data_IF_897383734934
#
_entry.id   IF_897383734934
#
_cell.length_a   1.000
_cell.length_b   1.000
_cell.length_c   1.000
_cell.angle_alpha   90.00
_cell.angle_beta   90.00
_cell.angle_gamma   90.00
#
_symmetry.space_group_name_H-M   'P 1'
#
loop_
_entity.id
_entity.type
_entity.pdbx_description
1 polymer ?
#
# COMPACT_ATOMS: atom_id res chain seq x y z
N UNK A 1 -32.89 -11.35 -43.57
CA UNK A 1 -31.30 -12.19 -43.20
C UNK A 1 -30.61 -10.69 -43.11
N UNK A 2 -29.99 -9.69 -43.74
CA UNK A 2 -29.55 -8.40 -44.09
C UNK A 2 -29.02 -7.93 -42.37
N UNK A 3 -30.83 -7.75 -41.82
CA UNK A 3 -30.59 -6.64 -40.38
C UNK A 3 -29.68 -7.07 -39.48
N UNK A 4 -30.12 -8.98 -39.85
CA UNK A 4 -29.68 -9.84 -38.37
C UNK A 4 -27.61 -9.66 -38.46
N UNK A 5 -27.48 -9.81 -40.11
CA UNK A 5 -26.02 -9.67 -39.78
C UNK A 5 -25.27 -8.51 -39.99
N UNK A 6 -26.35 -6.87 -40.31
CA UNK A 6 -25.78 -5.80 -39.89
C UNK A 6 -25.57 -5.77 -38.21
N UNK A 7 -26.82 -6.51 -37.42
CA UNK A 7 -26.81 -6.71 -36.06
C UNK A 7 -25.23 -7.36 -35.44
N UNK A 8 -25.21 -8.62 -36.06
CA UNK A 8 -23.90 -9.06 -35.55
C UNK A 8 -22.53 -8.67 -35.96
N UNK A 9 -22.67 -7.67 -37.14
CA UNK A 9 -21.29 -7.22 -37.16
C UNK A 9 -21.35 -5.69 -36.01
N UNK A 10 -22.36 -5.25 -35.66
CA UNK A 10 -22.09 -4.29 -34.98
C UNK A 10 -21.61 -4.95 -33.62
N UNK A 11 -21.86 -5.98 -32.98
CA UNK A 11 -21.71 -6.25 -31.86
C UNK A 11 -19.87 -7.08 -31.97
N UNK A 12 -19.61 -7.30 -33.07
CA UNK A 12 -18.08 -7.59 -33.06
C UNK A 12 -17.48 -6.32 -33.02
N UNK A 13 -17.75 -5.21 -34.09
CA UNK A 13 -17.12 -4.46 -33.99
C UNK A 13 -17.15 -3.22 -32.33
N UNK A 14 -18.09 -3.68 -31.82
CA UNK A 14 -17.85 -2.73 -30.36
C UNK A 14 -17.59 -3.92 -29.46
N UNK A 15 -17.12 -4.94 -29.24
CA UNK A 15 -16.21 -5.69 -28.76
C UNK A 15 -14.47 -5.06 -28.99
N UNK A 16 -14.69 -5.19 -30.31
CA UNK A 16 -12.82 -4.96 -30.79
C UNK A 16 -12.98 -3.18 -30.54
N UNK A 17 -13.87 -2.34 -30.44
CA UNK A 17 -13.65 -1.16 -29.60
C UNK A 17 -13.69 -0.55 -28.66
N UNK A 18 -13.71 -1.48 -28.10
CA UNK A 18 -14.02 -1.64 -26.29
C UNK A 18 -12.60 -2.07 -25.89
N UNK A 19 -12.35 -2.96 -26.55
CA UNK A 19 -10.77 -3.77 -26.26
C UNK A 19 -9.44 -2.70 -26.40
N UNK A 20 -9.96 -1.50 -27.87
CA UNK A 20 -9.15 -0.54 -28.16
C UNK A 20 -9.03 0.63 -26.87
N UNK A 21 -10.72 0.92 -26.89
CA UNK A 21 -10.74 2.00 -25.83
C UNK A 21 -10.25 1.75 -24.54
N UNK A 22 -10.42 0.60 -23.69
CA UNK A 22 -9.52 0.51 -23.05
C UNK A 22 -8.22 0.39 -22.73
N UNK A 23 -7.03 -0.18 -24.04
CA UNK A 23 -6.36 -0.47 -23.94
C UNK A 23 -5.88 -1.67 -23.51
N UNK A 24 -7.05 -3.43 -23.35
CA UNK A 24 -6.99 -4.26 -22.92
C UNK A 24 -5.54 -5.29 -22.44
N UNK A 25 -5.70 -5.74 -24.06
CA UNK A 25 -4.46 -6.38 -24.52
C UNK A 25 -2.90 -5.85 -24.03
N UNK A 26 -2.64 -4.53 -24.06
CA UNK A 26 -1.40 -3.69 -24.31
C UNK A 26 -1.50 -3.96 -22.20
N UNK A 27 -2.48 -3.37 -21.03
CA UNK A 27 -1.94 -3.89 -19.81
C UNK A 27 -1.94 -5.47 -19.66
N UNK A 28 -2.28 -6.16 -20.23
CA UNK A 28 -1.94 -8.07 -20.41
C UNK A 28 -0.55 -7.96 -20.61
N UNK A 29 -0.52 -7.65 -21.43
CA UNK A 29 1.26 -7.95 -21.99
C UNK A 29 1.98 -6.94 -20.92
N UNK A 30 1.81 -5.50 -20.77
CA UNK A 30 2.70 -5.61 -19.76
C UNK A 30 2.73 -6.64 -18.54
N UNK A 31 1.74 -7.06 -17.67
CA UNK A 31 1.45 -8.01 -16.68
C UNK A 31 2.55 -8.93 -17.25
N UNK A 32 1.60 -9.65 -18.27
CA UNK A 32 2.97 -10.97 -18.87
C UNK A 32 4.35 -10.89 -18.97
N UNK A 33 4.96 -9.97 -19.33
CA UNK A 33 6.41 -9.16 -19.68
C UNK A 33 6.63 -9.36 -18.19
N UNK A 34 6.14 -8.38 -16.90
CA UNK A 34 6.39 -8.33 -15.81
C UNK A 34 6.67 -9.77 -15.05
N UNK A 35 5.50 -10.16 -14.87
CA UNK A 35 4.90 -11.36 -13.87
C UNK A 35 5.76 -12.75 -14.51
N UNK A 36 6.41 -12.72 -16.16
CA UNK A 36 7.14 -14.06 -16.57
C UNK A 36 6.11 -14.84 -16.98
N UNK A 37 4.88 -14.13 -17.73
CA UNK A 37 3.30 -14.85 -17.57
C UNK A 37 3.24 -15.29 -19.00
N UNK A 38 2.19 -16.24 -19.31
CA UNK A 38 1.96 -16.09 -20.61
C UNK A 38 0.58 -15.11 -20.65
N UNK A 39 0.47 -14.43 -21.83
CA UNK A 39 -0.69 -13.67 -22.67
C UNK A 39 -1.85 -14.30 -21.79
N UNK A 40 -2.29 -14.96 -21.99
CA UNK A 40 -3.65 -16.14 -21.44
C UNK A 40 -3.48 -16.02 -19.91
N UNK A 41 -2.23 -16.29 -19.25
CA UNK A 41 -2.42 -16.76 -17.47
C UNK A 41 -2.43 -14.85 -16.90
N UNK A 42 -1.85 -14.10 -17.85
CA UNK A 42 -2.21 -12.61 -17.27
C UNK A 42 -3.45 -12.06 -17.58
N UNK A 43 -4.31 -12.52 -17.95
CA UNK A 43 -5.51 -12.55 -18.63
C UNK A 43 -6.53 -12.94 -17.64
N UNK A 44 -6.10 -14.49 -17.52
CA UNK A 44 -7.37 -15.23 -16.69
C UNK A 44 -7.17 -15.72 -15.33
N UNK A 45 -5.46 -15.47 -14.60
CA UNK A 45 -5.35 -16.10 -13.07
C UNK A 45 -5.35 -14.89 -12.54
N UNK A 46 -5.49 -15.05 -11.22
CA UNK A 46 -5.42 -13.80 -10.11
C UNK A 46 -4.24 -13.48 -9.90
N UNK A 47 -3.93 -12.11 -9.23
CA UNK A 47 -2.62 -11.76 -8.17
C UNK A 47 -1.76 -12.43 -8.08
N UNK A 48 -2.32 -13.17 -6.96
CA UNK A 48 -1.53 -14.16 -6.43
C UNK A 48 -0.65 -15.58 -7.39
N UNK A 49 -1.10 -15.54 -8.26
CA UNK A 49 -0.22 -16.29 -9.17
C UNK A 49 0.69 -15.43 -10.14
N UNK A 50 0.25 -13.91 -10.06
CA UNK A 50 0.94 -13.61 -10.82
C UNK A 50 2.31 -12.62 -10.15
N UNK A 51 2.28 -12.82 -8.74
CA UNK A 51 3.17 -12.50 -7.85
C UNK A 51 4.03 -13.83 -7.31
N UNK A 52 3.52 -15.13 -7.43
CA UNK A 52 4.14 -16.47 -7.20
C UNK A 52 5.22 -16.73 -7.99
N UNK A 53 4.83 -16.72 -9.64
CA UNK A 53 5.55 -16.84 -10.79
C UNK A 53 6.70 -15.72 -10.58
N UNK A 54 6.61 -14.50 -10.62
CA UNK A 54 7.61 -13.41 -10.47
C UNK A 54 8.69 -13.61 -9.40
N UNK A 55 7.96 -14.01 -8.00
CA UNK A 55 8.85 -14.47 -6.93
C UNK A 55 10.16 -15.46 -7.25
N UNK A 56 9.41 -16.81 -7.94
CA UNK A 56 10.03 -18.17 -8.27
C UNK A 56 10.87 -17.85 -9.41
N UNK A 57 10.96 -17.16 -10.35
CA UNK A 57 11.51 -16.23 -11.21
C UNK A 57 12.43 -15.46 -10.92
N UNK A 58 12.51 -14.76 -9.56
CA UNK A 58 13.20 -14.01 -8.85
C UNK A 58 14.17 -14.69 -8.07
N UNK A 59 13.64 -15.66 -7.42
CA UNK A 59 14.13 -16.49 -6.50
C UNK A 59 15.52 -17.09 -7.18
N UNK A 60 14.87 -18.16 -8.17
CA UNK A 60 15.62 -18.62 -9.22
C UNK A 60 16.91 -18.31 -9.42
N UNK A 61 16.72 -16.72 -10.12
CA UNK A 61 17.94 -15.75 -10.52
C UNK A 61 19.14 -15.52 -9.34
N UNK A 62 18.73 -15.84 -8.17
CA UNK A 62 19.29 -15.24 -6.75
C UNK A 62 19.88 -16.78 -5.89
N UNK A 63 19.85 -18.00 -7.29
CA UNK A 63 20.19 -19.50 -6.40
C UNK A 63 19.47 -19.91 -5.43
N UNK A 64 18.08 -19.31 -5.47
CA UNK A 64 16.88 -19.43 -3.95
C UNK A 64 15.99 -20.44 -4.87
N UNK A 65 16.25 -21.72 -4.09
CA UNK A 65 14.87 -23.20 -4.53
C UNK A 65 13.40 -22.44 -3.99
N UNK A 66 12.59 -22.55 -5.04
CA UNK A 66 11.06 -22.48 -4.11
C UNK A 66 10.45 -23.67 -4.47
N UNK A 67 9.21 -23.76 -2.92
CA UNK A 67 8.66 -25.13 -3.20
C UNK A 67 7.34 -24.89 -3.53
N UNK A 68 6.86 -25.62 -5.03
CA UNK A 68 5.54 -25.66 -4.71
C UNK A 68 4.41 -26.22 -4.21
N UNK A 69 5.20 -27.15 -2.95
CA UNK A 69 4.19 -27.97 -2.26
C UNK A 69 3.84 -26.67 -1.26
N UNK A 70 1.97 -27.07 -1.21
CA UNK A 70 1.25 -26.29 -0.11
C UNK A 70 1.98 -26.65 0.71
N UNK A 71 1.64 -25.37 2.12
CA UNK A 71 2.24 -25.75 3.28
C UNK A 71 1.09 -26.56 4.02
N UNK A 72 1.52 -27.68 4.65
CA UNK A 72 1.10 -28.87 5.47
C UNK A 72 0.38 -27.89 6.88
N UNK A 73 0.34 -26.60 7.12
CA UNK A 73 -0.17 -26.07 8.31
C UNK A 73 -1.69 -25.89 7.75
N UNK A 74 -2.10 -26.67 8.69
CA UNK A 74 -3.87 -26.89 8.76
C UNK A 74 -4.38 -26.70 9.43
N UNK A 75 -3.66 -25.71 10.37
CA UNK A 75 -4.55 -24.23 11.46
C UNK A 75 -5.08 -23.35 10.98
N UNK A 76 -6.44 -23.67 10.58
CA UNK A 76 -7.71 -22.43 10.49
C UNK A 76 -7.56 -21.85 11.37
N UNK A 77 -7.51 -19.85 10.64
CA UNK A 77 -7.46 -19.02 11.77
C UNK A 77 -7.47 -18.13 11.18
N UNK A 78 -7.73 -16.74 11.58
CA UNK A 78 -7.55 -15.24 11.23
C UNK A 78 -6.71 -14.61 12.20
N UNK A 79 -5.80 -14.39 11.77
CA UNK A 79 -5.05 -13.06 12.29
C UNK A 79 -5.41 -12.00 12.03
N UNK A 80 -5.11 -10.86 12.81
CA UNK A 80 -5.53 -9.60 12.74
C UNK A 80 -5.53 -9.02 11.54
N UNK A 81 -6.34 -8.39 10.99
CA UNK A 81 -6.10 -7.84 9.56
C UNK A 81 -5.60 -5.83 9.91
N UNK A 82 -6.22 -5.13 8.71
CA UNK A 82 -5.95 -3.84 9.40
C UNK A 82 -6.98 -3.36 10.72
N UNK A 83 -6.32 -1.78 11.23
CA UNK A 83 -7.18 -1.67 12.24
C UNK A 83 -8.26 0.06 11.59
N UNK A 84 -9.31 0.03 12.22
CA UNK A 84 -10.10 0.96 11.32
C UNK A 84 -10.66 1.51 13.10
N UNK A 85 -10.29 3.98 13.42
CA UNK A 85 -10.33 3.96 14.34
C UNK A 85 -12.09 3.73 14.44
N UNK A 86 -12.49 3.91 15.23
CA UNK A 86 -14.12 4.01 15.60
C UNK A 86 -14.93 5.43 14.83
N UNK A 87 -15.60 5.57 13.79
CA UNK A 87 -15.88 6.95 13.52
C UNK A 87 -16.70 7.34 14.29
N UNK A 88 -16.02 9.19 14.16
CA UNK A 88 -17.02 10.08 15.12
C UNK A 88 -18.08 10.52 14.29
N UNK A 89 -19.34 9.93 14.78
CA UNK A 89 -20.86 9.84 13.61
C UNK A 89 -21.05 11.52 13.91
N UNK A 90 -21.54 11.89 12.68
CA UNK A 90 -22.60 13.05 12.72
C UNK A 90 -22.24 14.21 11.40
N UNK A 91 -23.21 14.85 10.61
CA UNK A 91 -23.00 15.82 9.81
C UNK A 91 -22.71 16.92 10.11
N UNK A 92 -22.40 17.51 11.54
CA UNK A 92 -22.46 18.96 12.47
C UNK A 92 -20.60 19.14 12.05
N UNK A 93 -19.99 18.80 10.95
CA UNK A 93 -18.92 19.32 10.72
C UNK A 93 -18.68 21.07 10.12
N UNK A 94 -18.45 21.67 11.03
CA UNK A 94 -18.14 23.38 10.31
C UNK A 94 -16.50 23.20 9.24
N UNK A 95 -15.93 22.87 9.49
CA UNK A 95 -14.49 22.50 8.70
C UNK A 95 -14.38 21.62 7.63
N UNK A 96 -13.86 21.92 7.09
CA UNK A 96 -13.44 20.46 5.48
C UNK A 96 -12.76 19.22 6.45
N UNK A 97 -13.07 18.21 6.18
CA UNK A 97 -12.05 16.84 6.44
C UNK A 97 -11.41 16.57 5.18
N UNK A 98 -10.20 16.30 5.16
CA UNK A 98 -8.96 16.16 4.26
C UNK A 98 -8.57 14.63 4.93
N UNK A 99 -8.08 14.04 3.89
CA UNK A 99 -7.48 12.45 3.79
C UNK A 99 -6.17 12.75 3.91
N UNK A 100 -5.51 12.50 4.80
CA UNK A 100 -3.93 11.85 4.66
C UNK A 100 -3.69 10.15 4.26
N UNK A 101 -3.32 9.87 3.18
CA UNK A 101 -2.96 8.52 2.64
C UNK A 101 -1.53 8.16 2.53
N UNK A 102 -1.29 6.75 3.15
CA UNK A 102 0.36 5.99 2.95
C UNK A 102 0.04 5.86 1.25
N UNK A 103 1.04 6.21 0.47
CA UNK A 103 1.58 5.70 -0.70
C UNK A 103 1.65 4.14 -0.63
N UNK A 104 0.92 3.35 -0.66
CA UNK A 104 1.30 1.80 -0.85
C UNK A 104 2.07 1.35 0.71
N UNK A 105 0.82 1.27 1.72
CA UNK A 105 1.28 1.40 2.48
C UNK A 105 2.29 0.09 2.76
N UNK A 106 1.27 -1.17 2.88
CA UNK A 106 2.15 -2.83 2.97
C UNK A 106 3.72 -3.18 2.01
N UNK A 107 3.60 -2.56 1.20
CA UNK A 107 5.02 -2.43 0.51
C UNK A 107 5.88 -1.59 1.15
N UNK A 108 5.43 -0.59 1.45
CA UNK A 108 6.76 0.52 2.07
C UNK A 108 6.94 -0.18 3.63
N UNK A 109 6.55 -1.05 4.23
CA UNK A 109 6.29 -1.42 5.42
C UNK A 109 7.29 -2.80 5.28
N UNK A 110 7.34 -3.73 3.99
CA UNK A 110 7.73 -4.63 3.42
C UNK A 110 8.88 -4.23 3.33
N UNK A 111 9.67 -3.01 2.29
CA UNK A 111 10.39 -3.13 2.03
C UNK A 111 11.48 -2.50 3.35
N UNK A 112 10.81 -2.03 4.05
CA UNK A 112 11.24 -1.31 5.47
C UNK A 112 12.08 -1.96 6.38
N UNK A 113 11.16 -3.12 6.89
CA UNK A 113 11.46 -4.05 7.66
C UNK A 113 11.65 -5.18 7.21
N UNK A 114 12.25 -5.21 6.06
CA UNK A 114 12.60 -6.35 5.17
C UNK A 114 11.68 -8.36 5.31
N UNK A 115 10.53 -7.50 4.81
CA UNK A 115 9.51 -8.72 6.03
C UNK A 115 9.58 -9.53 4.66
N UNK A 116 10.44 -10.78 4.23
CA UNK A 116 10.73 -11.73 3.43
C UNK A 116 10.68 -12.95 3.85
N UNK A 117 10.27 -14.18 3.00
CA UNK A 117 10.19 -14.94 3.59
C UNK A 117 11.45 -15.68 3.58
N UNK A 118 12.59 -15.29 2.90
CA UNK A 118 13.87 -15.61 3.23
C UNK A 118 14.78 -14.75 4.50
N UNK A 119 14.17 -13.72 5.17
CA UNK A 119 14.77 -12.82 6.30
C UNK A 119 13.44 -12.89 7.87
N UNK A 120 12.39 -13.91 7.69
CA UNK A 120 12.01 -14.23 8.50
C UNK A 120 12.52 -15.24 9.42
N UNK A 121 12.69 -15.02 10.62
CA UNK A 121 13.48 -15.70 12.13
C UNK A 121 12.05 -16.04 12.62
N UNK A 122 11.55 -17.28 12.93
CA UNK A 122 11.04 -17.88 13.83
C UNK A 122 11.37 -18.36 15.24
N UNK A 123 12.99 -18.59 15.49
CA UNK A 123 12.88 -19.03 16.44
C UNK A 123 14.16 -18.21 17.71
N UNK A 124 13.01 -18.15 18.64
CA UNK A 124 14.04 -17.07 19.69
C UNK A 124 15.17 -16.94 20.04
N UNK A 125 16.40 -18.07 20.24
CA UNK A 125 17.03 -18.58 19.91
C UNK A 125 18.22 -17.80 18.64
N UNK A 126 17.68 -17.72 17.58
CA UNK A 126 18.30 -17.73 16.29
C UNK A 126 18.16 -15.93 16.56
N UNK A 127 16.95 -15.64 16.60
CA UNK A 127 16.97 -14.15 16.90
C UNK A 127 17.89 -13.16 18.10
N UNK A 128 17.68 -14.03 19.15
CA UNK A 128 19.01 -13.23 20.13
C UNK A 128 20.62 -13.45 19.62
N UNK A 129 21.03 -14.41 18.59
CA UNK A 129 22.44 -14.94 18.15
C UNK A 129 22.06 -13.87 16.80
N UNK A 130 21.47 -13.65 16.28
CA UNK A 130 21.80 -12.58 14.99
C UNK A 130 22.12 -11.00 15.74
N UNK A 131 21.13 -10.94 16.82
CA UNK A 131 21.28 -9.34 17.64
C UNK A 131 22.74 -9.29 18.29
N UNK A 132 23.62 -10.18 18.79
CA UNK A 132 24.41 -10.21 19.28
C UNK A 132 25.37 -10.09 17.86
N UNK A 133 25.43 -10.31 16.46
CA UNK A 133 26.01 -10.04 15.81
C UNK A 133 25.92 -8.62 14.95
N UNK A 134 25.43 -7.67 15.68
CA UNK A 134 25.25 -6.32 15.62
C UNK A 134 24.32 -6.02 14.48
N UNK A 135 23.34 -6.65 14.18
CA UNK A 135 21.97 -6.55 13.03
C UNK A 135 20.41 -6.58 14.05
N UNK A 136 20.06 -5.17 13.38
CA UNK A 136 18.94 -4.83 13.86
C UNK A 136 17.98 -5.38 13.72
N UNK A 137 17.10 -5.92 14.57
CA UNK A 137 16.47 -6.51 14.52
C UNK A 137 14.59 -5.79 14.72
N UNK A 138 13.79 -6.64 13.64
CA UNK A 138 12.42 -6.08 13.92
C UNK A 138 11.62 -7.04 14.58
N UNK A 139 10.99 -6.90 15.52
CA UNK A 139 10.04 -7.84 16.72
C UNK A 139 8.85 -7.65 16.05
N UNK A 140 8.11 -8.68 15.56
CA UNK A 140 7.25 -9.10 15.05
C UNK A 140 6.35 -9.73 16.15
N UNK A 141 4.99 -9.43 16.32
CA UNK A 141 3.81 -9.77 17.36
C UNK A 141 2.47 -9.41 17.11
N UNK A 142 2.06 -10.53 17.04
CA UNK A 142 0.52 -10.69 16.96
C UNK A 142 -0.26 -12.14 17.15
N UNK A 143 -1.32 -11.43 17.53
CA UNK A 143 -2.56 -12.45 17.86
C UNK A 143 -3.20 -13.37 16.91
N UNK A 144 -2.66 -15.13 16.91
CA UNK A 144 -3.27 -16.15 16.06
C UNK A 144 -4.16 -16.95 17.00
N UNK A 145 -5.72 -17.39 16.82
CA UNK A 145 -6.40 -18.10 17.66
C UNK A 145 -6.18 -17.65 18.92
N UNK A 146 -5.87 -16.25 19.23
CA UNK A 146 -5.42 -16.13 20.86
C UNK A 146 -4.46 -16.46 21.34
N UNK A 147 -3.40 -16.92 20.53
CA UNK A 147 -2.44 -17.05 21.24
C UNK A 147 -1.34 -15.96 20.54
N UNK A 148 -0.31 -15.67 21.17
CA UNK A 148 1.01 -14.51 20.90
C UNK A 148 1.52 -15.44 19.98
N UNK A 149 1.77 -15.12 19.10
CA UNK A 149 3.09 -15.29 18.13
C UNK A 149 4.12 -14.24 18.07
N UNK A 150 5.20 -15.11 17.72
CA UNK A 150 6.22 -14.16 17.88
C UNK A 150 7.53 -14.47 16.41
N UNK A 151 7.86 -13.29 16.17
CA UNK A 151 9.05 -13.33 14.56
C UNK A 151 9.75 -12.28 14.74
N UNK A 152 10.84 -12.12 13.63
CA UNK A 152 11.71 -11.51 13.64
C UNK A 152 12.11 -11.21 12.27
N UNK A 153 12.71 -10.25 11.63
CA UNK A 153 13.01 -9.59 10.74
C UNK A 153 14.08 -9.36 10.68
N UNK A 154 15.21 -9.48 10.10
CA UNK A 154 16.69 -8.54 9.93
C UNK A 154 16.53 -7.23 9.39
N UNK A 155 16.50 -6.25 9.71
CA UNK A 155 16.58 -4.94 9.38
C UNK A 155 17.65 -4.75 8.19
N UNK A 156 17.71 -4.12 6.85
CA UNK A 156 18.74 -3.94 6.04
C UNK A 156 19.51 -2.69 6.54
N UNK A 157 20.79 -2.68 6.90
CA UNK A 157 21.54 -1.67 7.00
C UNK A 157 22.32 -0.36 5.47
N UNK A 158 21.15 -0.37 4.37
CA UNK A 158 21.66 -0.38 3.55
C UNK A 158 22.50 -0.29 2.92
N UNK A 159 22.92 -2.14 2.86
CA UNK A 159 23.73 -2.91 2.35
C UNK A 159 23.41 -3.68 0.87
N UNK A 160 23.41 -3.26 -0.09
CA UNK A 160 22.90 -4.20 -1.46
C UNK A 160 22.92 -6.04 -0.81
N UNK A 161 23.96 -6.02 -0.37
CA UNK A 161 23.85 -7.83 -0.36
C UNK A 161 22.89 -8.35 0.77
N UNK A 162 22.32 -7.82 1.44
CA UNK A 162 21.57 -8.03 2.63
C UNK A 162 20.17 -8.06 2.16
N UNK A 163 19.44 -7.37 0.79
CA UNK A 163 18.45 -7.01 0.50
C UNK A 163 17.58 -8.33 0.59
N UNK A 164 16.36 -8.29 0.82
CA UNK A 164 15.76 -9.84 0.88
C UNK A 164 14.86 -10.11 -0.80
N UNK A 165 14.08 -11.55 -0.79
CA UNK A 165 13.72 -11.41 -2.16
C UNK A 165 12.51 -10.52 -2.52
N UNK A 166 11.72 -10.15 -1.53
CA UNK A 166 10.16 -9.51 -1.79
C UNK A 166 10.92 -7.85 -1.84
N UNK A 167 11.87 -7.23 -0.99
CA UNK A 167 12.18 -5.93 -1.21
C UNK A 167 12.61 -5.77 -2.65
N UNK A 168 13.62 -6.80 -3.72
CA UNK A 168 14.21 -6.45 -4.86
C UNK A 168 13.37 -6.96 -5.82
N UNK A 169 12.37 -7.15 -5.46
CA UNK A 169 11.31 -7.42 -6.56
C UNK A 169 10.22 -6.02 -6.55
N UNK A 170 9.95 -5.53 -4.99
CA UNK A 170 9.10 -4.28 -5.15
C UNK A 170 9.75 -3.58 -5.47
N UNK A 171 11.03 -3.05 -5.55
CA UNK A 171 12.02 -2.29 -5.85
C UNK A 171 11.50 -1.91 -7.21
N UNK A 172 11.90 -3.37 -7.89
CA UNK A 172 11.61 -3.98 -9.36
C UNK A 172 10.46 -3.23 -9.77
N UNK A 173 9.35 -3.32 -9.28
CA UNK A 173 7.76 -3.19 -9.51
C UNK A 173 7.95 -1.33 -9.34
N UNK A 174 8.07 -0.75 -8.39
CA UNK A 174 8.60 0.33 -7.89
C UNK A 174 9.16 1.36 -9.30
N UNK A 175 9.95 1.00 -9.21
CA UNK A 175 11.14 1.65 -11.19
C UNK A 175 9.97 1.24 -11.71
N UNK A 176 9.93 0.48 -12.64
CA UNK A 176 8.80 -0.36 -13.60
C UNK A 176 7.40 0.97 -13.70
N UNK A 177 6.91 0.97 -12.76
CA UNK A 177 5.55 1.72 -12.07
C UNK A 177 6.17 3.31 -12.36
N UNK A 178 6.80 3.69 -11.92
CA UNK A 178 7.38 4.86 -12.31
C UNK A 178 7.98 5.04 -13.77
N UNK A 179 8.72 4.78 -14.59
CA UNK A 179 8.96 4.41 -15.60
C UNK A 179 7.37 4.04 -16.34
N UNK A 180 6.52 3.55 -16.39
CA UNK A 180 5.60 3.41 -17.20
C UNK A 180 4.55 5.10 -16.41
N UNK A 181 4.57 5.50 -15.76
CA UNK A 181 3.97 6.97 -15.32
C UNK A 181 4.42 8.49 -16.13
N UNK A 182 5.98 7.87 -16.24
CA UNK A 182 6.52 8.80 -17.11
C UNK A 182 6.14 8.80 -18.45
N UNK A 183 6.47 7.43 -19.01
CA UNK A 183 6.03 7.43 -20.32
C UNK A 183 4.40 7.92 -20.46
N UNK A 184 3.60 7.70 -19.41
CA UNK A 184 2.10 8.19 -19.98
C UNK A 184 1.81 9.64 -19.58
N UNK A 185 2.42 10.46 -18.76
CA UNK A 185 2.63 11.37 -18.65
C UNK A 185 1.96 12.48 -19.83
N UNK A 186 2.22 12.39 -20.81
CA UNK A 186 2.01 13.02 -22.06
C UNK A 186 0.37 13.07 -22.61
N UNK A 187 0.15 11.59 -21.93
CA UNK A 187 -1.15 11.22 -22.17
C UNK A 187 -2.75 11.61 -22.36
N UNK A 188 -2.29 12.43 -21.37
CA UNK A 188 -3.28 13.29 -20.32
C UNK A 188 -4.79 11.99 -20.15
N UNK A 189 -5.56 11.82 -20.23
CA UNK A 189 -6.19 10.99 -20.82
C UNK A 189 -6.98 9.68 -20.76
N UNK A 190 -5.59 8.86 -20.37
CA UNK A 190 -5.45 7.06 -20.13
C UNK A 190 -4.32 7.18 -18.86
N UNK A 191 -5.48 7.98 -17.37
CA UNK A 191 -3.71 7.36 -16.26
C UNK A 191 -5.08 6.26 -15.66
N UNK A 192 -6.11 5.91 -15.83
CA UNK A 192 -6.48 4.83 -15.35
C UNK A 192 -5.97 3.48 -15.52
N UNK A 193 -5.56 2.54 -14.71
CA UNK A 193 -4.99 1.80 -14.29
C UNK A 193 -4.17 0.91 -14.78
N UNK A 194 -3.08 1.42 -15.14
CA UNK A 194 -2.08 1.05 -15.18
C UNK A 194 -1.18 0.61 -13.54
N UNK A 195 -1.98 0.29 -12.44
CA UNK A 195 -1.45 -0.16 -11.43
C UNK A 195 -0.80 -1.17 -11.67
N UNK A 196 0.51 -1.61 -10.92
CA UNK A 196 1.34 -2.84 -10.66
C UNK A 196 0.22 -3.16 -9.45
N UNK A 197 -1.22 -3.22 -9.53
CA UNK A 197 -1.70 -3.46 -8.27
C UNK A 197 -1.56 -4.82 -7.39
N UNK A 198 -0.73 -5.95 -7.80
CA UNK A 198 -0.24 -6.74 -7.10
C UNK A 198 0.60 -6.58 -5.97
N UNK A 199 1.18 -5.43 -6.37
CA UNK A 199 2.22 -5.29 -4.82
C UNK A 199 1.45 -5.38 -3.94
N UNK A 200 0.81 -4.81 -3.34
CA UNK A 200 -0.38 -5.20 -2.36
C UNK A 200 -0.57 -6.58 -2.34
N UNK A 201 -0.49 -7.47 -3.19
CA UNK A 201 -1.15 -8.65 -3.55
C UNK A 201 0.21 -9.67 -2.32
N UNK A 202 1.69 -9.02 -2.18
CA UNK A 202 2.58 -9.73 -1.42
C UNK A 202 2.61 -10.13 -0.57
N UNK A 203 1.37 -9.20 0.38
CA UNK A 203 0.98 -9.58 2.07
C UNK A 203 -0.19 -10.72 1.67
N UNK A 204 -0.88 -10.60 0.71
CA UNK A 204 -1.98 -11.37 0.23
C UNK A 204 -1.34 -12.74 0.14
N UNK A 205 -0.40 -13.41 -0.95
CA UNK A 205 0.29 -14.36 -1.18
C UNK A 205 1.20 -14.98 0.20
N UNK A 206 1.21 -14.46 1.18
CA UNK A 206 2.13 -14.59 2.31
C UNK A 206 1.06 -14.99 3.44
N UNK A 207 -0.17 -14.79 3.02
CA UNK A 207 -1.45 -14.64 4.12
C UNK A 207 -1.77 -15.96 3.53
N UNK A 208 -2.17 -16.59 2.20
CA UNK A 208 -2.83 -17.48 1.63
C UNK A 208 -1.80 -18.96 1.90
N UNK A 209 -2.60 -19.81 2.78
CA UNK A 209 -2.05 -20.93 2.72
C UNK A 209 -1.92 -21.83 1.58
N UNK A 210 -2.63 -21.52 0.52
CA UNK A 210 -2.72 -22.64 -0.64
C UNK A 210 -1.33 -22.21 -1.27
N UNK A 211 -0.54 -20.62 -1.13
CA UNK A 211 0.22 -20.53 -1.62
C UNK A 211 1.99 -21.29 -1.38
N UNK A 212 2.93 -20.97 -2.19
CA UNK A 212 4.00 -21.51 -1.93
C UNK A 212 5.06 -20.63 -1.23
N UNK A 213 4.63 -19.43 -1.41
CA UNK A 213 5.10 -18.46 -0.01
C UNK A 213 4.24 -18.00 0.53
N UNK A 214 3.59 -19.43 1.69
CA UNK A 214 2.49 -19.34 2.51
C UNK A 214 3.66 -18.81 4.05
N UNK A 215 3.81 -17.56 4.84
CA UNK A 215 4.42 -17.53 5.97
C UNK A 215 3.07 -16.19 6.86
N UNK A 216 2.72 -17.43 7.87
CA UNK A 216 2.15 -16.46 8.68
C UNK A 216 2.29 -15.19 9.20
N UNK A 217 3.53 -15.37 10.35
CA UNK A 217 4.39 -15.02 10.54
C UNK A 217 4.71 -13.37 9.96
N UNK A 218 4.86 -13.56 8.41
CA UNK A 218 5.13 -12.73 7.39
C UNK A 218 3.70 -11.65 7.44
N UNK A 219 2.85 -12.42 6.91
CA UNK A 219 1.42 -11.79 7.13
C UNK A 219 1.04 -11.17 7.99
N UNK A 220 1.11 -11.76 9.25
CA UNK A 220 0.63 -10.82 10.49
C UNK A 220 2.03 -9.97 10.78
N UNK A 221 2.79 -10.32 10.66
CA UNK A 221 4.30 -8.92 10.61
C UNK A 221 3.84 -8.14 9.72
N UNK A 222 3.03 -7.59 8.64
CA UNK A 222 2.94 -6.77 7.80
C UNK A 222 1.80 -5.61 8.77
N UNK A 223 0.50 -6.80 9.07
CA UNK A 223 -0.54 -6.04 9.45
C UNK A 223 0.00 -5.91 11.19
N UNK A 224 0.38 -6.22 11.90
CA UNK A 224 0.56 -5.56 13.36
C UNK A 224 1.70 -4.43 13.26
N UNK A 225 2.97 -4.39 11.87
CA UNK A 225 3.30 -3.41 11.53
C UNK A 225 2.82 -2.27 11.07
N UNK A 226 1.48 -2.49 10.20
CA UNK A 226 0.97 -1.49 9.72
C UNK A 226 0.50 -0.91 10.88
N UNK A 227 -1.12 -1.43 11.79
CA UNK A 227 -1.49 -1.19 12.91
C UNK A 227 -0.68 0.02 13.66
N UNK A 228 0.85 -0.42 13.82
CA UNK A 228 1.33 0.56 14.90
C UNK A 228 2.03 1.42 14.00
N UNK A 229 2.57 1.30 12.65
CA UNK A 229 2.71 2.72 12.49
C UNK A 229 1.33 3.80 11.99
N UNK A 230 0.37 3.27 11.75
CA UNK A 230 -1.22 4.36 11.85
C UNK A 230 -1.24 4.43 13.20
N UNK A 231 -0.89 4.20 14.41
CA UNK A 231 -1.39 4.58 15.39
C UNK A 231 -0.46 5.45 15.57
N UNK A 232 1.04 5.45 15.66
CA UNK A 232 2.19 6.45 15.77
C UNK A 232 1.59 7.64 14.58
N UNK A 233 1.50 7.46 13.71
CA UNK A 233 1.08 8.74 13.50
C UNK A 233 0.10 9.66 13.78
N UNK A 234 -1.26 8.97 14.26
CA UNK A 234 -2.58 9.28 14.52
C UNK A 234 -2.46 10.05 15.93
N UNK A 235 -0.99 9.67 17.22
CA UNK A 235 -0.67 10.00 18.08
C UNK A 235 0.15 11.48 17.17
N UNK A 236 1.23 11.75 16.58
CA UNK A 236 1.61 12.70 16.21
C UNK A 236 0.77 13.41 15.63
N UNK A 237 0.03 13.12 14.23
CA UNK A 237 -1.34 14.20 14.00
C UNK A 237 -1.89 14.57 15.39
N UNK A 238 -2.72 14.40 16.17
CA UNK A 238 -2.78 14.86 17.43
C UNK A 238 -2.09 15.40 18.32
N UNK A 239 -1.00 15.60 18.31
CA UNK A 239 0.05 15.96 18.95
C UNK A 239 -0.04 17.62 18.38
N UNK A 240 0.38 17.60 17.26
CA UNK A 240 -0.04 19.21 16.14
C UNK A 240 -1.44 19.70 16.39
N UNK A 241 -2.35 18.94 17.28
CA UNK A 241 -3.66 19.81 17.13
C UNK A 241 -4.80 19.34 16.27
N UNK A 242 -4.61 18.53 15.09
CA UNK A 242 -4.86 17.93 14.27
C UNK A 242 -6.58 17.38 15.06
N UNK A 243 -7.57 17.40 14.99
CA UNK A 243 -8.49 16.42 15.36
C UNK A 243 -8.65 14.79 13.91
N UNK A 244 -8.70 14.15 14.77
CA UNK A 244 -9.09 12.48 13.36
C UNK A 244 -10.57 12.50 13.78
N UNK A 245 -11.16 12.43 12.24
CA UNK A 245 -12.76 12.32 12.28
C UNK A 245 -12.77 10.57 11.95
N UNK A 246 -12.21 9.68 10.94
CA UNK A 246 -12.07 8.39 10.68
C UNK A 246 -10.43 8.39 10.50
N UNK A 247 -10.41 6.83 10.39
CA UNK A 247 -9.06 5.89 9.99
C UNK A 247 -9.80 4.89 9.07
N UNK A 248 -8.91 4.62 8.08
CA UNK A 248 -9.34 3.61 7.87
C UNK A 248 -8.09 2.87 6.51
N UNK A 249 -7.40 1.54 7.22
CA UNK A 249 -6.14 1.04 6.78
C UNK A 249 -5.01 1.61 6.78
N UNK A 250 -4.90 2.45 5.82
CA UNK A 250 -3.69 3.50 5.68
C UNK A 250 -4.28 4.95 5.13
N UNK A 251 -5.41 5.45 5.75
CA UNK A 251 -5.49 6.74 5.93
C UNK A 251 -6.25 7.04 7.07
N UNK A 252 -5.85 8.53 6.89
CA UNK A 252 -6.52 9.27 8.59
C UNK A 252 -7.06 10.50 7.61
N UNK A 253 -8.44 10.47 8.35
CA UNK A 253 -9.07 11.53 7.86
C UNK A 253 -9.50 13.08 8.91
N UNK A 254 -9.07 13.75 8.41
CA UNK A 254 -8.42 14.76 9.67
C UNK A 254 -8.96 16.40 9.42
N UNK A 255 -9.31 16.86 10.90
CA UNK A 255 -9.58 18.10 10.42
C UNK A 255 -8.50 18.92 11.10
N UNK A 256 -8.45 20.07 10.35
CA UNK A 256 -7.02 21.32 11.07
C UNK A 256 -7.51 21.73 12.34
N UNK A 257 -6.64 22.18 13.06
CA UNK A 257 -6.82 23.28 13.92
C UNK A 257 -7.71 24.62 13.43
N UNK A 258 -8.33 25.15 14.48
CA UNK A 258 -9.45 26.59 14.34
C UNK A 258 -8.57 27.53 13.88
N UNK A 259 -7.59 27.41 14.63
CA UNK A 259 -6.41 28.65 14.56
C UNK A 259 -6.60 29.12 13.22
N UNK A 260 -6.35 27.84 11.68
CA UNK A 260 -5.94 28.19 10.52
C UNK A 260 -6.87 28.78 10.12
N UNK A 261 -8.33 28.87 10.46
CA UNK A 261 -9.90 29.24 10.03
C UNK A 261 -9.92 30.78 10.97
N UNK A 262 -9.30 31.37 11.87
CA UNK A 262 -9.52 32.05 12.67
C UNK A 262 -10.00 33.55 11.59
N UNK A 263 -9.13 34.07 10.48
CA UNK A 263 -8.87 35.01 9.40
C UNK A 263 -10.19 35.09 8.75
N UNK A 264 -10.35 33.72 8.08
CA UNK A 264 -11.04 32.92 7.75
C UNK A 264 -12.65 33.69 7.63
N UNK A 265 -12.81 32.99 8.92
CA UNK A 265 -14.06 33.40 9.81
C UNK A 265 -14.31 34.57 10.11
N UNK A 266 -13.57 35.44 11.08
CA UNK A 266 -13.60 36.79 11.14
C UNK A 266 -14.53 37.71 9.70
N UNK A 267 -13.60 37.76 8.42
CA UNK A 267 -13.82 37.97 7.26
C UNK A 267 -15.55 37.30 6.79
N UNK A 268 -16.00 36.90 7.08
CA UNK A 268 -17.14 36.02 6.90
C UNK A 268 -18.01 36.87 7.98
N UNK A 269 -18.27 36.45 8.94
CA UNK A 269 -18.80 37.61 10.16
C UNK A 269 -18.88 38.83 9.95
N UNK A 270 -18.11 39.76 9.69
CA UNK A 270 -17.98 40.72 9.26
C UNK A 270 -18.92 41.07 7.89
N UNK A 271 -19.50 41.70 7.86
CA UNK A 271 -20.89 41.76 6.83
C UNK A 271 -20.55 42.39 5.70
N UNK A 272 -19.66 42.31 4.70
CA UNK A 272 -19.31 43.00 3.95
C UNK A 272 -17.78 42.02 3.29
N UNK A 273 -17.22 40.93 4.09
CA UNK A 273 -16.06 40.79 3.85
C UNK A 273 -16.12 39.36 2.44
N UNK A 274 -16.94 38.28 2.42
CA UNK A 274 -16.75 37.24 1.47
C UNK A 274 -18.57 36.78 1.18
N UNK A 275 -18.34 35.89 -0.07
CA UNK A 275 -19.55 35.60 -0.03
C UNK A 275 -19.74 34.22 0.27
N UNK A 276 -20.61 33.74 0.89
CA UNK A 276 -20.55 32.05 1.33
C UNK A 276 -19.78 31.16 0.17
N UNK A 277 -19.74 31.27 -1.25
CA UNK A 277 -18.81 29.90 -2.14
C UNK A 277 -17.32 30.41 -1.41
N UNK A 278 -16.93 31.97 -1.90
CA UNK A 278 -15.73 32.24 -1.45
C UNK A 278 -14.92 31.96 -0.01
N UNK A 279 -15.86 31.66 0.78
CA UNK A 279 -15.70 31.45 2.58
C UNK A 279 -15.23 30.09 2.52
N UNK A 280 -16.20 29.00 2.07
CA UNK A 280 -15.54 27.59 1.52
C UNK A 280 -14.89 27.63 0.65
N UNK A 281 -14.03 28.60 -0.33
CA UNK A 281 -13.39 27.95 -0.90
C UNK A 281 -11.92 28.07 -0.24
N UNK A 282 -11.61 28.97 0.51
CA UNK A 282 -10.74 29.52 1.47
C UNK A 282 -10.50 28.42 1.88
N UNK A 283 -11.39 28.12 3.10
CA UNK A 283 -11.38 26.96 3.99
C UNK A 283 -11.02 25.82 3.41
N UNK A 284 -11.01 25.58 2.22
CA UNK A 284 -10.75 24.25 1.34
C UNK A 284 -8.92 24.47 1.14
N UNK A 285 -9.08 25.81 0.35
CA UNK A 285 -7.53 26.06 0.27
C UNK A 285 -6.33 26.01 1.60
N UNK A 286 -7.38 26.64 2.24
CA UNK A 286 -6.52 26.87 3.99
C UNK A 286 -5.95 25.29 4.13
N UNK A 287 -6.67 24.38 4.12
CA UNK A 287 -6.63 22.58 4.64
C UNK A 287 -5.76 22.07 3.63
N UNK A 288 -5.74 22.10 2.17
CA UNK A 288 -5.12 21.84 1.62
C UNK A 288 -3.70 21.98 1.44
N UNK A 289 -3.27 23.70 2.04
CA UNK A 289 -1.84 24.03 2.54
C UNK A 289 -1.45 23.53 3.53
N UNK A 290 -2.20 23.51 4.87
CA UNK A 290 -1.84 22.70 5.91
C UNK A 290 -1.50 21.35 5.59
N UNK A 291 -2.44 21.03 5.05
CA UNK A 291 -1.84 18.91 5.07
C UNK A 291 -0.86 18.96 3.99
N UNK A 292 -0.45 19.77 3.35
CA UNK A 292 0.54 19.36 2.40
C UNK A 292 1.92 19.81 2.89
N UNK A 293 1.93 20.43 3.77
CA UNK A 293 3.24 20.85 5.29
C UNK A 293 3.20 19.55 6.26
N UNK A 294 1.71 19.39 6.53
CA UNK A 294 1.68 18.02 7.45
C UNK A 294 2.45 16.68 6.93
N UNK A 295 1.83 16.23 5.67
CA UNK A 295 2.59 15.19 4.73
C UNK A 295 3.94 15.27 4.78
N UNK A 296 4.80 16.48 4.56
CA UNK A 296 5.88 16.50 4.75
C UNK A 296 6.63 16.17 6.17
N UNK A 297 5.60 16.91 7.04
CA UNK A 297 6.44 16.74 8.79
C UNK A 297 6.22 15.08 9.26
N UNK A 298 5.16 14.72 8.22
CA UNK A 298 4.77 13.28 8.91
C UNK A 298 5.91 12.20 8.15
N UNK A 299 6.47 12.69 6.75
CA UNK A 299 7.44 11.96 6.09
C UNK A 299 8.78 11.85 6.96
N UNK A 300 8.84 13.35 7.42
CA UNK A 300 10.26 13.64 8.45
C UNK A 300 10.30 13.02 9.76
N UNK A 301 9.03 12.65 9.99
CA UNK A 301 8.96 12.18 11.88
C UNK A 301 9.09 10.78 11.01
N UNK A 302 8.71 10.33 10.42
CA UNK A 302 9.25 8.91 9.48
C UNK A 302 10.59 8.22 9.75
N UNK A 303 11.22 9.56 8.92
CA UNK A 303 12.65 9.80 8.69
C UNK A 303 13.76 9.21 9.80
N UNK A 304 13.11 10.26 11.04
CA UNK A 304 14.01 10.22 12.17
C UNK A 304 13.22 9.13 12.94
N UNK A 305 12.21 8.73 13.15
CA UNK A 305 12.11 7.98 14.22
C UNK A 305 12.07 6.36 13.86
N UNK A 306 11.94 6.50 12.54
CA UNK A 306 11.79 5.36 11.79
C UNK A 306 12.93 4.99 10.36
N UNK A 307 13.50 3.67 10.29
CA UNK A 307 14.16 3.44 8.91
C UNK A 307 13.23 3.34 8.11
N UNK A 308 12.21 4.42 7.70
CA UNK A 308 11.59 4.26 6.69
C UNK A 308 11.82 4.84 5.76
N UNK A 309 12.63 4.02 4.30
CA UNK A 309 13.33 5.09 3.54
C UNK A 309 12.92 4.89 1.92
N UNK A 310 10.92 4.38 2.14
CA UNK A 310 10.41 4.81 1.05
C UNK A 310 9.08 4.64 1.16
N UNK A 311 8.11 5.02 2.36
CA UNK A 311 7.03 5.43 2.33
C UNK A 311 6.64 7.00 2.29
N UNK A 312 6.04 7.27 1.25
CA UNK A 312 5.64 8.74 1.09
C UNK A 312 4.68 8.97 1.67
N UNK A 313 4.13 9.85 2.63
CA UNK A 313 2.80 9.99 2.58
C UNK A 313 1.87 11.04 1.79
N UNK A 314 0.78 11.13 1.06
CA UNK A 314 0.42 12.04 0.01
C UNK A 314 -1.13 12.49 0.76
#
# INVERSE_FOLDING_TARGET
MHEVAKYCIINALSCQRLMVKHNAINKYREVASVAFLSLFDAHYFAGGMKVCNLLSASAWQRGILTSMISSQQTETGKFPGAYVFPPVKGLKNRRPVTGLDFASLYPSLIMTYNLSPDKIILSQEHAVSVEQSDKKLHKIEFLFNNNLQHAWSVQYNNIPEEKDLYVIVLEYLSAKRNELKRRLAPLKAKKEDMDLVYMNTFYGTAGDSKSPFFLRELAGGVTSTGRRNIKLVADFVKSKGFQIKYEDTDSLYLVCPEEFFQKCDTAYDNSNGLSKEEYWSQMVNISMGVIERLCDEVNDFFRNDVTLVSSSIR
#
